data_IF_478671298004
#
_entry.id   IF_478671298004
#
_cell.length_a   1.000
_cell.length_b   1.000
_cell.length_c   1.000
_cell.angle_alpha   90.00
_cell.angle_beta   90.00
_cell.angle_gamma   90.00
#
_symmetry.space_group_name_H-M   'P 1'
#
loop_
_entity.id
_entity.type
_entity.pdbx_description
1 polymer ?
#
# COMPACT_ATOMS: atom_id res chain seq x y z
N UNK A 1 -21.51 11.78 4.71
CA UNK A 1 -20.93 10.71 4.22
C UNK A 1 -19.55 10.87 5.26
N UNK A 2 -18.71 12.00 5.17
CA UNK A 2 -17.69 12.87 5.63
C UNK A 2 -17.63 12.86 6.94
N UNK A 3 -18.74 13.23 7.83
CA UNK A 3 -19.04 13.42 9.35
C UNK A 3 -19.49 11.89 10.29
N UNK A 4 -19.84 10.82 9.07
CA UNK A 4 -19.88 9.57 9.89
C UNK A 4 -18.61 9.04 9.76
N UNK A 5 -17.64 9.06 8.55
CA UNK A 5 -16.59 8.44 8.67
C UNK A 5 -15.82 8.97 9.84
N UNK A 6 -15.87 10.22 9.98
CA UNK A 6 -14.90 10.55 11.10
C UNK A 6 -15.02 10.29 12.50
N UNK A 7 -16.15 9.77 12.49
CA UNK A 7 -16.77 8.77 14.02
C UNK A 7 -16.04 7.61 14.31
N UNK A 8 -15.55 7.00 13.19
CA UNK A 8 -14.68 5.98 13.26
C UNK A 8 -13.81 5.89 13.69
N UNK A 9 -13.07 5.24 14.57
CA UNK A 9 -11.34 4.95 14.54
C UNK A 9 -10.76 3.91 13.30
N UNK A 10 -9.30 3.98 13.11
CA UNK A 10 -8.72 3.64 12.06
C UNK A 10 -9.12 2.03 12.44
N UNK A 11 -8.96 1.39 13.70
CA UNK A 11 -9.34 0.04 13.71
C UNK A 11 -10.63 -0.71 13.66
N UNK A 12 -11.76 0.28 13.95
CA UNK A 12 -13.11 0.04 13.41
C UNK A 12 -13.08 -0.13 12.20
N UNK A 13 -12.50 0.52 11.25
CA UNK A 13 -13.11 0.59 9.86
C UNK A 13 -12.18 -0.99 9.27
N UNK A 14 -11.24 -1.16 9.61
CA UNK A 14 -10.38 -2.23 9.68
C UNK A 14 -11.07 -3.50 9.79
N UNK A 15 -12.17 -3.35 11.09
CA UNK A 15 -12.90 -4.90 11.52
C UNK A 15 -14.14 -4.66 10.24
N UNK A 16 -14.72 -3.67 10.65
CA UNK A 16 -15.78 -3.89 9.23
C UNK A 16 -15.29 -4.06 8.01
N UNK A 17 -14.32 -4.16 7.49
CA UNK A 17 -12.90 -4.59 6.27
C UNK A 17 -13.74 -6.29 6.02
N UNK A 18 -12.94 -6.61 7.36
CA UNK A 18 -12.46 -7.62 8.17
C UNK A 18 -13.67 -8.53 7.73
N UNK A 19 -14.78 -8.15 8.59
CA UNK A 19 -15.87 -8.89 8.72
C UNK A 19 -16.68 -8.99 7.02
N UNK A 20 -16.92 -7.52 6.10
CA UNK A 20 -17.58 -7.67 4.91
C UNK A 20 -16.61 -8.92 4.14
N UNK A 21 -15.17 -9.35 4.51
CA UNK A 21 -14.49 -9.79 3.82
C UNK A 21 -14.51 -11.14 3.81
N UNK A 22 -15.09 -11.64 4.99
CA UNK A 22 -14.95 -13.21 5.68
C UNK A 22 -16.02 -13.44 5.04
N UNK A 23 -17.41 -12.17 5.25
CA UNK A 23 -18.89 -13.05 4.24
C UNK A 23 -18.62 -13.44 3.34
N UNK A 24 -17.79 -12.53 2.62
CA UNK A 24 -18.07 -12.61 1.00
C UNK A 24 -17.28 -13.94 0.51
N UNK A 25 -15.88 -14.60 1.40
CA UNK A 25 -15.12 -15.34 1.49
C UNK A 25 -16.33 -16.72 1.49
N UNK A 26 -17.41 -16.92 2.48
CA UNK A 26 -17.87 -17.61 3.35
C UNK A 26 -18.91 -18.19 2.14
N UNK A 27 -19.05 -16.84 1.33
CA UNK A 27 -20.15 -17.15 -0.25
C UNK A 27 -19.10 -17.28 -1.28
N UNK A 28 -17.96 -17.48 -1.30
CA UNK A 28 -17.57 -18.05 -2.20
C UNK A 28 -17.22 -17.04 -3.29
N UNK A 29 -17.16 -15.85 -3.11
CA UNK A 29 -16.70 -14.44 -3.72
C UNK A 29 -15.34 -14.13 -3.33
N UNK A 30 -14.56 -14.47 -2.45
CA UNK A 30 -13.15 -14.30 -2.38
C UNK A 30 -12.64 -16.04 -2.39
N UNK A 31 -11.51 -16.45 -3.22
CA UNK A 31 -11.46 -17.57 -3.10
C UNK A 31 -9.49 -17.91 -2.73
N UNK A 32 -9.47 -16.59 -2.70
CA UNK A 32 -7.52 -16.85 -2.06
C UNK A 32 -6.89 -17.26 -3.26
N UNK A 33 -7.17 -17.54 -4.22
CA UNK A 33 -6.74 -18.12 -5.63
C UNK A 33 -5.32 -17.78 -6.23
N UNK A 34 -5.44 -16.19 -6.02
CA UNK A 34 -4.49 -15.27 -6.36
C UNK A 34 -4.74 -13.84 -5.52
N UNK A 35 -3.44 -13.27 -5.39
CA UNK A 35 -3.92 -11.49 -4.87
C UNK A 35 -2.56 -10.66 -5.44
N UNK A 36 -2.89 -9.60 -5.85
CA UNK A 36 -2.32 -8.67 -6.87
C UNK A 36 -1.90 -7.82 -5.73
N UNK A 37 -0.71 -7.15 -5.29
CA UNK A 37 -0.29 -6.10 -4.39
C UNK A 37 0.15 -5.07 -5.22
N UNK A 38 -0.09 -4.05 -5.51
CA UNK A 38 0.39 -2.90 -5.91
C UNK A 38 0.20 -1.54 -5.33
N UNK A 39 1.26 -0.54 -5.95
CA UNK A 39 1.18 0.57 -5.58
C UNK A 39 0.65 1.90 -5.86
N UNK A 40 -0.37 2.77 -5.77
CA UNK A 40 -0.20 4.09 -6.19
C UNK A 40 -0.04 5.10 -5.41
N UNK A 41 0.18 6.39 -6.23
CA UNK A 41 0.21 7.52 -4.99
C UNK A 41 -1.20 8.43 -5.63
N UNK A 42 -1.07 8.78 -4.20
CA UNK A 42 -1.96 9.82 -4.03
C UNK A 42 -1.94 11.53 -3.53
N UNK A 43 -1.74 11.80 -4.84
CA UNK A 43 -1.27 13.50 -4.21
C UNK A 43 -2.00 14.08 -3.19
N UNK A 44 -1.67 14.96 -2.31
CA UNK A 44 -1.79 15.71 -0.91
C UNK A 44 -2.48 17.02 -2.43
N UNK A 45 -3.72 17.26 -1.18
CA UNK A 45 -4.52 18.15 -1.70
C UNK A 45 -3.79 19.92 -1.40
N UNK A 46 -2.77 19.50 0.09
CA UNK A 46 -2.11 20.48 0.83
C UNK A 46 -0.67 21.03 -0.19
N UNK A 47 -0.22 22.25 0.08
CA UNK A 47 1.18 22.50 -0.34
C UNK A 47 2.15 22.14 0.97
N UNK A 48 3.48 21.69 0.36
CA UNK A 48 4.21 21.35 1.49
C UNK A 48 4.80 22.80 1.96
N UNK A 49 4.77 22.68 2.95
CA UNK A 49 5.76 23.65 4.00
C UNK A 49 7.47 23.57 3.71
N UNK A 50 8.43 24.81 3.83
CA UNK A 50 9.85 24.18 3.88
C UNK A 50 10.19 23.17 4.68
N UNK A 51 11.02 22.44 4.94
CA UNK A 51 11.30 20.91 5.71
C UNK A 51 11.38 21.43 6.93
N UNK A 52 12.00 23.02 7.31
CA UNK A 52 12.25 23.04 8.70
C UNK A 52 10.70 23.31 9.28
N UNK A 53 9.85 24.35 8.98
CA UNK A 53 8.58 23.97 9.36
C UNK A 53 7.77 23.25 9.52
N UNK A 54 7.93 22.16 8.32
CA UNK A 54 7.52 20.90 8.86
C UNK A 54 8.23 20.08 9.80
N UNK A 55 9.21 19.65 10.46
CA UNK A 55 9.68 19.46 11.33
C UNK A 55 9.57 19.90 12.81
N UNK A 56 9.41 21.24 12.63
CA UNK A 56 9.13 22.21 13.98
C UNK A 56 7.66 21.97 14.27
N UNK A 57 6.45 21.41 13.31
CA UNK A 57 5.08 21.65 13.19
C UNK A 57 4.74 19.75 13.75
N UNK A 58 6.14 18.77 13.20
CA UNK A 58 6.03 17.13 13.46
C UNK A 58 6.52 17.30 15.30
N UNK A 59 7.58 18.24 15.44
CA UNK A 59 7.73 17.90 16.75
C UNK A 59 6.88 18.36 17.58
N UNK A 60 6.39 19.60 17.51
CA UNK A 60 5.03 20.55 18.35
C UNK A 60 4.15 19.63 18.18
N UNK A 61 3.22 18.36 17.47
CA UNK A 61 2.33 17.94 17.32
C UNK A 61 2.98 16.52 18.46
N UNK A 62 4.14 16.28 18.66
CA UNK A 62 4.31 15.42 20.04
C UNK A 62 4.36 15.49 21.02
N UNK A 63 3.72 17.29 21.50
CA UNK A 63 3.78 17.34 22.82
C UNK A 63 2.34 18.04 23.12
N UNK A 64 1.39 17.55 24.50
CA UNK A 64 0.28 18.08 24.41
C UNK A 64 0.70 19.78 24.46
N UNK A 65 1.35 20.42 25.05
CA UNK A 65 1.48 21.77 24.74
C UNK A 65 1.70 22.73 23.81
N UNK A 66 2.47 21.56 22.82
CA UNK A 66 2.60 22.10 21.02
C UNK A 66 1.11 21.96 20.09
N UNK A 67 -0.10 21.16 20.88
CA UNK A 67 -1.23 21.04 20.27
C UNK A 67 -2.41 22.58 20.55
N UNK A 68 -1.67 23.25 21.56
CA UNK A 68 -2.86 24.17 21.76
C UNK A 68 -2.16 25.75 21.38
N UNK A 69 -2.83 27.24 21.11
CA UNK A 69 -2.53 27.98 20.75
C UNK A 69 -1.97 28.50 22.77
N UNK A 70 -1.56 30.37 22.94
CA UNK A 70 -1.85 31.04 24.04
C UNK A 70 -2.72 31.00 24.72
N UNK A 71 -3.70 30.97 24.18
CA UNK A 71 -5.32 31.06 24.59
C UNK A 71 -6.15 29.22 25.21
N UNK A 72 -5.14 28.46 24.91
CA UNK A 72 -5.61 27.36 24.97
C UNK A 72 -6.77 26.65 23.89
N UNK A 73 -6.60 27.29 22.48
CA UNK A 73 -7.43 26.70 21.73
C UNK A 73 -6.26 25.70 20.76
N UNK A 74 -7.19 24.65 20.14
CA UNK A 74 -6.38 23.67 19.52
C UNK A 74 -5.80 24.09 18.07
N UNK A 75 -4.37 23.98 18.15
CA UNK A 75 -3.83 24.39 17.04
C UNK A 75 -4.16 24.01 15.36
N UNK A 76 -4.30 24.47 14.80
CA UNK A 76 -4.47 24.12 13.59
C UNK A 76 -2.99 23.75 12.74
N UNK A 77 -2.44 22.57 12.95
CA UNK A 77 -1.42 22.13 11.91
C UNK A 77 -1.54 22.17 10.31
N UNK A 78 -0.28 22.20 9.95
CA UNK A 78 -0.69 22.01 8.52
C UNK A 78 -1.42 20.54 8.16
N UNK A 79 -1.93 20.61 7.29
CA UNK A 79 -2.99 19.41 6.88
C UNK A 79 -1.77 18.31 6.35
N UNK A 80 -1.72 17.15 6.56
CA UNK A 80 -1.13 16.06 5.88
C UNK A 80 0.38 15.52 6.25
N UNK A 81 0.87 16.27 7.50
CA UNK A 81 1.87 16.14 7.57
C UNK A 81 2.69 14.46 7.63
N UNK A 82 2.14 13.72 7.07
CA UNK A 82 2.67 12.05 6.62
C UNK A 82 2.89 12.61 5.26
N UNK A 83 2.88 13.05 4.16
CA UNK A 83 2.64 13.55 3.04
C UNK A 83 4.17 13.67 2.87
N UNK A 84 5.32 13.11 1.57
CA UNK A 84 6.26 13.00 1.03
C UNK A 84 6.29 13.53 -0.13
N UNK A 85 7.85 14.05 -0.77
CA UNK A 85 8.16 14.32 -2.23
C UNK A 85 8.43 12.89 -2.74
N UNK A 86 8.01 12.41 -3.76
CA UNK A 86 8.49 11.28 -4.93
C UNK A 86 8.53 12.37 -6.18
N UNK A 87 9.48 11.22 -7.01
CA UNK A 87 9.57 11.82 -8.69
C UNK A 87 8.91 10.54 -9.30
N UNK A 88 8.33 10.80 -10.02
CA UNK A 88 7.26 9.85 -11.08
C UNK A 88 7.40 10.79 -12.59
N UNK A 89 7.99 10.08 -13.58
CA UNK A 89 8.04 10.68 -14.80
C UNK A 89 9.00 11.87 -15.01
N UNK A 90 9.73 12.19 -14.46
CA UNK A 90 10.16 13.38 -13.97
C UNK A 90 9.68 14.36 -13.70
N UNK A 91 8.03 14.64 -12.86
CA UNK A 91 7.29 14.67 -12.04
C UNK A 91 7.45 15.14 -10.72
N UNK A 92 7.79 16.00 -9.90
CA UNK A 92 7.63 16.09 -8.70
C UNK A 92 6.44 15.95 -7.84
N UNK A 93 6.01 15.25 -7.34
CA UNK A 93 4.43 14.79 -6.65
C UNK A 93 5.06 14.90 -5.28
N UNK A 94 3.92 15.45 -4.17
CA UNK A 94 3.91 15.47 -3.17
C UNK A 94 2.41 14.69 -2.72
N UNK A 95 2.88 13.56 -1.53
CA UNK A 95 2.08 12.92 -0.96
C UNK A 95 1.99 11.83 -0.79
N UNK A 96 0.93 10.51 -0.80
CA UNK A 96 1.06 9.61 0.01
C UNK A 96 1.24 8.51 -0.97
N UNK A 97 1.16 7.55 -1.10
CA UNK A 97 1.34 6.07 -1.15
C UNK A 97 0.95 5.18 -0.98
N UNK A 98 -0.45 4.55 -1.84
CA UNK A 98 -1.37 3.97 -1.13
C UNK A 98 -0.50 2.21 -1.64
N UNK A 99 -0.25 1.27 -0.90
CA UNK A 99 -0.07 -0.38 -0.98
C UNK A 99 -1.54 -1.39 -1.21
N UNK A 100 -1.69 -1.49 -1.97
CA UNK A 100 -2.99 -1.98 -2.06
C UNK A 100 -3.00 -3.43 -2.65
N UNK A 101 -3.82 -4.16 -1.46
CA UNK A 101 -3.81 -6.12 -2.43
C UNK A 101 -5.07 -6.13 -2.83
N UNK A 102 -5.17 -6.67 -4.12
CA UNK A 102 -6.81 -7.09 -4.60
C UNK A 102 -6.53 -8.41 -4.92
N UNK A 103 -7.76 -9.01 -4.74
CA UNK A 103 -8.49 -10.47 -5.81
C UNK A 103 -8.63 -10.37 -6.62
N UNK A 104 -7.47 -11.60 -7.26
CA UNK A 104 -7.21 -11.52 -8.71
C UNK A 104 -8.40 -11.86 -9.50
N UNK A 105 -9.20 -12.33 -8.98
CA UNK A 105 -11.11 -13.14 -9.28
C UNK A 105 -11.81 -12.06 -9.81
N UNK A 106 -11.72 -11.70 -9.05
CA UNK A 106 -13.53 -10.72 -8.52
C UNK A 106 -12.96 -9.22 -8.52
N UNK A 107 -11.56 -8.77 -8.14
CA UNK A 107 -11.05 -7.49 -7.87
C UNK A 107 -11.59 -6.79 -6.56
N UNK A 108 -12.21 -7.51 -5.75
CA UNK A 108 -11.95 -7.24 -4.37
C UNK A 108 -10.78 -6.64 -3.66
N UNK A 109 -10.88 -5.09 -3.20
CA UNK A 109 -9.23 -5.09 -2.05
C UNK A 109 -10.00 -5.57 -1.16
N UNK A 110 -8.49 -6.60 -0.41
CA UNK A 110 -8.58 -7.31 0.60
C UNK A 110 -8.09 -6.04 1.50
N UNK A 111 -6.81 -5.79 1.48
CA UNK A 111 -6.27 -4.66 2.06
C UNK A 111 -5.68 -3.73 1.54
N UNK A 112 -5.32 -2.39 2.54
CA UNK A 112 -4.46 -1.44 1.75
C UNK A 112 -3.67 -0.55 2.67
N UNK A 113 -2.60 0.19 2.52
CA UNK A 113 -1.81 0.60 3.92
C UNK A 113 -1.02 1.98 3.26
N UNK A 114 -1.50 3.42 3.51
CA UNK A 114 -0.80 4.16 3.57
C UNK A 114 0.44 4.45 3.60
N UNK A 115 1.63 4.97 3.36
CA UNK A 115 2.72 5.91 3.43
C UNK A 115 3.15 6.78 2.90
N UNK A 116 3.89 7.51 3.48
CA UNK A 116 4.47 8.66 2.80
C UNK A 116 5.28 8.29 1.37
N UNK A 117 4.90 9.15 0.36
CA UNK A 117 5.38 9.16 -0.71
C UNK A 117 6.71 8.61 -1.64
N UNK A 118 7.51 8.58 -0.80
CA UNK A 118 9.19 8.76 -0.62
C UNK A 118 9.61 7.15 -0.26
N UNK A 119 8.86 6.29 0.20
CA UNK A 119 9.03 5.04 0.83
C UNK A 119 8.89 3.95 -0.44
N UNK A 120 10.28 3.28 -0.49
CA UNK A 120 10.31 2.49 -1.50
C UNK A 120 9.06 1.21 -1.14
N UNK A 121 8.35 0.23 -2.16
CA UNK A 121 6.98 -0.56 -2.44
C UNK A 121 7.72 -1.73 -2.14
N UNK A 122 8.69 -2.38 -2.32
CA UNK A 122 8.88 -3.82 -2.22
C UNK A 122 9.05 -4.17 -0.51
N UNK A 123 9.54 -3.27 0.21
CA UNK A 123 9.26 -3.70 2.06
C UNK A 123 7.76 -4.14 2.23
N UNK A 124 6.76 -3.25 1.64
CA UNK A 124 5.13 -3.25 2.16
C UNK A 124 4.20 -4.68 1.51
N UNK A 125 5.29 -5.48 0.42
CA UNK A 125 4.52 -6.71 0.10
C UNK A 125 4.48 -7.72 0.82
N UNK A 126 5.10 -7.81 2.27
CA UNK A 126 4.43 -9.01 3.45
C UNK A 126 3.42 -8.20 4.29
N UNK A 127 3.26 -6.90 4.26
CA UNK A 127 2.32 -6.36 5.34
C UNK A 127 0.99 -6.43 4.07
N UNK A 128 0.75 -6.40 3.13
CA UNK A 128 -0.03 -6.55 2.31
C UNK A 128 -0.65 -7.70 1.96
N UNK A 129 0.09 -8.70 1.91
CA UNK A 129 -0.10 -10.13 2.08
C UNK A 129 -0.56 -10.92 3.09
N UNK A 130 0.07 -10.63 4.73
CA UNK A 130 -0.12 -10.71 5.74
C UNK A 130 -1.97 -9.98 6.32
N UNK A 131 -2.29 -8.72 5.84
CA UNK A 131 -3.57 -8.35 6.08
C UNK A 131 -3.92 -8.69 4.98
N UNK A 132 -4.09 -9.13 4.05
CA UNK A 132 -5.43 -10.22 2.78
C UNK A 132 -5.62 -11.10 3.01
N UNK A 133 -4.92 -12.28 4.37
CA UNK A 133 -5.41 -13.07 5.04
C UNK A 133 -6.87 -13.18 5.61
N UNK A 134 -7.72 -13.17 5.22
CA UNK A 134 -9.38 -13.02 6.02
C UNK A 134 -10.07 -14.14 6.12
N UNK A 135 -9.42 -15.57 6.00
CA UNK A 135 -9.70 -17.18 6.30
C UNK A 135 -8.52 -18.06 6.54
N UNK A 136 -9.34 -18.72 7.04
CA UNK A 136 -7.61 -20.01 7.14
C UNK A 136 -7.11 -20.83 5.53
N UNK A 137 -7.57 -19.81 5.06
CA UNK A 137 -7.63 -20.70 3.40
C UNK A 137 -6.39 -20.06 3.36
N UNK A 138 -4.92 -20.55 2.66
CA UNK A 138 -4.18 -19.93 2.51
C UNK A 138 -3.90 -19.12 1.21
N UNK A 139 -3.49 -18.02 0.59
CA UNK A 139 -3.11 -17.32 -0.20
C UNK A 139 -2.26 -18.08 -1.31
N UNK A 140 -2.78 -18.87 -2.25
CA UNK A 140 -1.76 -19.16 -2.91
C UNK A 140 -0.80 -18.91 -3.91
N UNK A 141 -1.13 -17.27 -4.95
CA UNK A 141 -0.21 -17.20 -5.03
C UNK A 141 -0.48 -15.79 -5.23
N UNK A 142 1.06 -14.77 -5.22
CA UNK A 142 1.03 -13.26 -5.21
C UNK A 142 1.62 -13.05 -6.44
N UNK A 143 0.65 -11.72 -6.82
CA UNK A 143 1.40 -11.37 -8.00
C UNK A 143 1.68 -9.82 -7.55
N UNK A 144 2.90 -9.07 -8.51
CA UNK A 144 3.21 -7.70 -8.00
C UNK A 144 4.55 -6.66 -9.58
N UNK A 145 4.45 -5.86 -9.42
CA UNK A 145 5.12 -5.44 -10.31
C UNK A 145 6.41 -5.54 -9.99
N UNK A 146 8.03 -5.32 -10.96
CA UNK A 146 8.96 -5.05 -10.99
C UNK A 146 9.49 -4.49 -9.88
N UNK A 147 8.49 -3.38 -9.10
CA UNK A 147 9.07 -2.63 -8.02
C UNK A 147 9.09 -3.56 -6.53
N UNK A 148 8.58 -4.72 -6.58
CA UNK A 148 8.61 -5.34 -5.70
C UNK A 148 9.51 -6.71 -5.66
N UNK A 149 10.14 -6.54 -6.87
CA UNK A 149 11.43 -7.49 -7.13
C UNK A 149 12.71 -7.73 -5.81
N UNK A 150 13.03 -8.51 -5.35
CA UNK A 150 13.88 -9.06 -4.71
C UNK A 150 14.21 -9.95 -3.92
N UNK A 151 14.69 -10.72 -3.48
CA UNK A 151 15.10 -11.88 -2.48
C UNK A 151 14.53 -11.82 -1.17
N UNK A 152 14.42 -10.52 -1.16
CA UNK A 152 13.48 -10.60 0.96
C UNK A 152 12.09 -10.93 0.80
N UNK A 153 11.45 -10.67 -0.39
CA UNK A 153 10.34 -10.72 -0.86
C UNK A 153 10.25 -12.13 -1.49
N UNK A 154 11.04 -13.13 -2.23
CA UNK A 154 11.29 -14.11 -2.61
C UNK A 154 11.14 -14.85 -1.30
N UNK A 155 11.81 -15.05 -0.41
CA UNK A 155 12.20 -15.46 0.38
C UNK A 155 10.44 -15.72 1.32
N UNK A 156 10.10 -14.72 1.93
CA UNK A 156 8.58 -14.48 2.29
C UNK A 156 7.81 -15.35 2.00
N UNK A 157 7.54 -15.32 0.53
CA UNK A 157 6.51 -16.24 -0.38
C UNK A 157 7.28 -17.92 0.18
N UNK A 158 8.36 -18.01 -0.53
CA UNK A 158 8.86 -19.37 -0.07
C UNK A 158 8.65 -19.73 1.17
N UNK A 159 8.99 -18.83 2.41
CA UNK A 159 8.80 -19.77 3.75
C UNK A 159 6.77 -19.94 3.81
N UNK A 160 6.38 -18.96 3.42
CA UNK A 160 4.74 -19.38 4.18
C UNK A 160 4.01 -19.65 2.37
N UNK A 161 4.76 -20.75 1.71
CA UNK A 161 4.35 -21.09 0.53
C UNK A 161 3.43 -20.99 -0.44
N UNK A 162 3.87 -19.66 -0.66
CA UNK A 162 2.89 -18.92 -1.56
C UNK A 162 3.45 -18.88 -3.04
N UNK A 163 3.17 -18.77 -4.03
CA UNK A 163 3.47 -19.20 -5.07
C UNK A 163 4.05 -17.47 -5.70
N UNK A 164 5.25 -17.59 -6.30
CA UNK A 164 5.95 -16.05 -6.58
C UNK A 164 5.41 -15.72 -8.15
N UNK A 165 4.72 -14.55 -8.24
CA UNK A 165 4.07 -14.11 -8.85
C UNK A 165 4.65 -12.15 -9.39
N UNK A 166 5.61 -12.37 -8.86
CA UNK A 166 6.20 -10.92 -8.70
C UNK A 166 7.14 -11.00 -10.13
N UNK A 167 6.93 -9.89 -11.04
CA UNK A 167 7.57 -9.82 -12.39
C UNK A 167 9.05 -9.45 -12.03
N UNK A 168 9.99 -10.18 -13.22
CA UNK A 168 11.52 -10.45 -13.25
C UNK A 168 12.14 -9.00 -13.77
N UNK A 169 12.90 -8.45 -13.12
CA UNK A 169 13.47 -7.43 -13.40
C UNK A 169 14.89 -7.30 -13.58
N UNK A 170 15.16 -6.96 -15.24
CA UNK A 170 16.67 -6.83 -15.27
C UNK A 170 17.77 -6.37 -14.35
N UNK A 171 18.72 -7.00 -14.23
CA UNK A 171 19.73 -6.50 -13.30
C UNK A 171 20.91 -5.78 -14.09
N UNK A 172 21.70 -5.27 -13.16
CA UNK A 172 22.83 -4.93 -13.99
C UNK A 172 24.28 -6.27 -14.69
N UNK A 173 23.80 -6.01 -16.47
CA UNK A 173 24.83 -7.25 -16.81
C UNK A 173 23.93 -8.12 -17.38
N UNK A 174 22.35 -7.93 -17.21
CA UNK A 174 21.66 -9.30 -16.96
C UNK A 174 20.71 -9.24 -17.36
N UNK A 175 20.02 -9.22 -18.62
CA UNK A 175 19.15 -9.15 -19.21
C UNK A 175 17.76 -10.39 -19.02
N UNK A 176 16.51 -9.82 -19.45
CA UNK A 176 15.27 -10.66 -18.79
C UNK A 176 15.15 -11.91 -20.75
N UNK A 177 15.80 -13.18 -19.89
CA UNK A 177 14.89 -14.22 -20.77
C UNK A 177 14.02 -13.86 -21.38
N UNK A 178 13.64 -14.68 -22.90
CA UNK A 178 12.61 -14.75 -23.12
C UNK A 178 11.55 -15.36 -22.48
N UNK A 179 11.89 -16.34 -21.39
CA UNK A 179 10.88 -16.71 -20.99
C UNK A 179 9.86 -15.93 -19.49
N UNK A 180 11.00 -15.28 -18.60
CA UNK A 180 10.84 -13.77 -17.61
C UNK A 180 10.30 -13.04 -18.60
N UNK A 181 10.57 -12.56 -19.39
CA UNK A 181 9.63 -11.27 -20.62
C UNK A 181 8.19 -11.82 -20.80
N UNK A 182 8.02 -12.86 -21.21
CA UNK A 182 6.89 -13.60 -21.73
C UNK A 182 5.80 -13.42 -20.41
N UNK A 183 6.39 -14.42 -19.22
CA UNK A 183 5.76 -14.36 -17.72
C UNK A 183 5.51 -12.82 -17.10
N UNK A 184 6.08 -11.63 -17.40
CA UNK A 184 5.87 -10.74 -16.87
C UNK A 184 4.63 -9.97 -18.11
N UNK A 185 4.69 -10.53 -19.31
CA UNK A 185 3.78 -10.10 -19.94
C UNK A 185 2.29 -11.10 -19.71
N UNK A 186 2.62 -11.79 -19.29
CA UNK A 186 1.20 -12.86 -18.72
C UNK A 186 0.66 -12.03 -17.61
N UNK A 187 1.52 -11.93 -16.74
CA UNK A 187 1.61 -11.04 -15.45
C UNK A 187 0.85 -9.87 -15.73
N UNK A 188 1.08 -8.96 -16.57
CA UNK A 188 0.63 -7.23 -16.83
C UNK A 188 -0.29 -7.35 -17.51
N UNK A 189 -1.25 -8.65 -17.94
CA UNK A 189 -2.52 -8.97 -18.60
C UNK A 189 -3.51 -9.19 -17.88
N UNK A 190 -2.90 -9.46 -16.58
CA UNK A 190 -4.16 -9.83 -15.27
C UNK A 190 -4.94 -8.07 -15.23
N UNK A 191 -4.60 -7.03 -15.95
CA UNK A 191 -5.02 -6.15 -15.30
C UNK A 191 -5.46 -5.75 -14.46
N UNK A 192 -4.92 -6.19 -13.30
CA UNK A 192 -5.29 -5.62 -11.96
C UNK A 192 -4.36 -4.99 -11.15
N UNK A 193 -2.93 -4.77 -11.72
CA UNK A 193 -2.12 -3.91 -10.82
C UNK A 193 -2.23 -2.41 -12.01
N UNK A 194 -2.39 -1.35 -11.12
CA UNK A 194 -2.61 -0.28 -11.40
C UNK A 194 -1.26 0.33 -12.41
N UNK A 195 -1.55 0.52 -13.54
CA UNK A 195 -0.69 1.33 -14.40
C UNK A 195 -0.88 2.73 -14.47
#
# INVERSE_FOLDING_TARGET
FSRFRGRFSKDTMRRINHELLSQFTAKGLIIHEGIAVDARLVQSASHPRSNEKLQEEMMRKQTPEGKVDKNGKPLKFSRDLESDWTVKNKVPLYGLKEHASVDVKYGFVLATELTPASHNDSPYLPLCVARSCHTKEPIKKVFADKGYFGQPNRDFLSMNKIEDGIMRKATTGTELTEYETARNKAISKLGILWS
#
